data_IF_254906687199
#
_entry.id   IF_254906687199
#
_cell.length_a   1.000
_cell.length_b   1.000
_cell.length_c   1.000
_cell.angle_alpha   90.00
_cell.angle_beta   90.00
_cell.angle_gamma   90.00
#
_symmetry.space_group_name_H-M   'P 1'
#
loop_
_entity.id
_entity.type
_entity.pdbx_description
1 polymer ?
2 non-polymer ?
3 non-polymer ?
4 non-polymer ?
5 water ?
#
# COMPACT_ATOMS: atom_id res chain seq x y z
N UNK A 3 20.19 -4.40 15.27
CA UNK A 3 19.15 -3.33 15.10
C UNK A 3 18.71 -3.10 13.66
N UNK A 4 17.45 -2.71 13.48
CA UNK A 4 16.90 -2.51 12.13
C UNK A 4 16.53 -1.07 11.96
N UNK A 5 16.22 -0.69 10.73
CA UNK A 5 15.85 0.69 10.43
C UNK A 5 14.46 0.94 10.99
N UNK A 6 14.29 2.10 11.62
CA UNK A 6 13.01 2.57 12.06
C UNK A 6 12.87 4.10 11.92
N UNK A 7 11.65 4.59 12.13
CA UNK A 7 11.32 6.03 11.93
C UNK A 7 10.97 6.64 13.27
N UNK A 8 11.73 7.62 13.70
CA UNK A 8 11.68 7.96 15.14
C UNK A 8 11.07 9.30 15.53
N UNK A 9 10.79 10.15 14.56
CA UNK A 9 10.33 11.48 14.85
C UNK A 9 8.85 11.59 14.47
N UNK A 10 8.25 12.75 14.68
CA UNK A 10 6.85 13.05 14.38
C UNK A 10 6.87 14.01 13.24
N UNK A 11 6.12 13.71 12.18
CA UNK A 11 6.22 14.45 10.92
C UNK A 11 5.65 15.86 11.06
N UNK A 12 6.25 16.77 10.29
CA UNK A 12 5.71 18.12 10.10
C UNK A 12 4.48 18.09 9.14
N UNK A 13 3.26 18.16 9.70
CA UNK A 13 2.00 18.50 8.91
C UNK A 13 2.30 19.75 8.05
N UNK A 14 2.10 19.65 6.72
CA UNK A 14 2.79 20.58 5.82
C UNK A 14 2.27 22.01 5.94
N UNK A 15 3.11 22.98 5.59
CA UNK A 15 2.84 24.39 5.92
C UNK A 15 1.51 24.94 5.37
N UNK A 16 1.18 24.59 4.12
CA UNK A 16 0.00 25.13 3.40
C UNK A 16 -0.23 24.44 2.05
N UNK A 17 -1.38 24.70 1.45
CA UNK A 17 -1.70 24.21 0.10
C UNK A 17 -2.48 22.90 0.05
N UNK A 18 -2.56 22.35 -1.16
CA UNK A 18 -3.20 21.06 -1.42
C UNK A 18 -2.60 19.95 -0.56
N UNK A 19 -1.26 19.88 -0.53
CA UNK A 19 -0.60 18.87 0.31
C UNK A 19 -1.01 18.92 1.79
N UNK A 20 -1.16 20.13 2.35
CA UNK A 20 -1.65 20.27 3.72
C UNK A 20 -3.08 19.76 3.88
N UNK A 21 -3.93 20.04 2.90
CA UNK A 21 -5.35 19.59 2.93
C UNK A 21 -5.41 18.05 2.90
N UNK A 22 -4.60 17.46 2.03
CA UNK A 22 -4.50 16.00 1.94
C UNK A 22 -3.96 15.41 3.25
N UNK A 23 -2.88 15.98 3.82
CA UNK A 23 -2.37 15.51 5.14
C UNK A 23 -3.40 15.57 6.28
N UNK A 24 -4.24 16.60 6.25
CA UNK A 24 -5.26 16.79 7.30
C UNK A 24 -6.31 15.68 7.33
N UNK A 25 -6.49 15.00 6.19
CA UNK A 25 -7.43 13.89 6.11
C UNK A 25 -7.11 12.77 7.08
N UNK A 26 -5.82 12.48 7.26
CA UNK A 26 -5.42 11.51 8.26
C UNK A 26 -5.89 11.89 9.66
N UNK A 27 -5.77 13.16 10.01
CA UNK A 27 -6.23 13.62 11.33
C UNK A 27 -7.72 13.33 11.50
N UNK A 28 -8.52 13.60 10.48
CA UNK A 28 -9.95 13.27 10.48
C UNK A 28 -10.19 11.74 10.71
N UNK A 29 -9.41 10.92 10.03
CA UNK A 29 -9.47 9.45 10.13
C UNK A 29 -9.09 8.99 11.54
N UNK A 30 -8.01 9.53 12.08
CA UNK A 30 -7.55 9.25 13.44
C UNK A 30 -8.61 9.61 14.49
N UNK A 31 -9.26 10.73 14.28
CA UNK A 31 -10.38 11.15 15.12
C UNK A 31 -11.60 10.20 15.05
N UNK A 32 -11.89 9.69 13.84
CA UNK A 32 -12.94 8.68 13.65
C UNK A 32 -12.60 7.40 14.44
N UNK A 33 -11.34 6.95 14.37
CA UNK A 33 -10.89 5.88 15.27
C UNK A 33 -11.27 6.11 16.71
N UNK A 34 -10.97 7.31 17.23
CA UNK A 34 -11.24 7.69 18.61
C UNK A 34 -12.70 7.58 19.05
N UNK A 35 -13.63 7.68 18.10
CA UNK A 35 -15.07 7.51 18.42
C UNK A 35 -15.37 6.06 18.89
N UNK A 36 -14.54 5.12 18.47
CA UNK A 36 -14.78 3.71 18.75
C UNK A 36 -15.89 3.11 17.92
N UNK A 37 -16.45 3.94 17.03
CA UNK A 37 -17.57 3.53 16.17
C UNK A 37 -17.11 3.16 14.77
N UNK A 38 -17.17 1.85 14.44
CA UNK A 38 -16.70 1.42 13.13
C UNK A 38 -17.44 2.05 11.90
N UNK A 39 -18.71 2.39 12.07
CA UNK A 39 -19.48 3.10 11.05
C UNK A 39 -18.84 4.44 10.68
N UNK A 40 -18.40 5.17 11.70
CA UNK A 40 -17.80 6.48 11.48
C UNK A 40 -16.52 6.32 10.69
N UNK A 41 -15.74 5.30 11.04
CA UNK A 41 -14.48 5.06 10.28
C UNK A 41 -14.78 4.68 8.83
N UNK A 42 -15.66 3.69 8.63
CA UNK A 42 -16.09 3.28 7.28
C UNK A 42 -16.61 4.45 6.41
N UNK A 43 -17.27 5.43 7.05
CA UNK A 43 -17.81 6.58 6.32
C UNK A 43 -16.73 7.33 5.54
N UNK A 44 -15.49 7.18 5.96
CA UNK A 44 -14.36 7.86 5.27
C UNK A 44 -13.81 7.09 4.02
N UNK A 45 -14.32 5.86 3.79
CA UNK A 45 -13.95 5.04 2.65
C UNK A 45 -15.03 5.18 1.59
N UNK A 46 -14.58 5.28 0.35
CA UNK A 46 -15.49 5.19 -0.80
C UNK A 46 -16.22 3.83 -0.76
N UNK A 47 -17.47 3.80 -1.28
CA UNK A 47 -18.19 2.51 -1.38
C UNK A 47 -17.39 1.40 -2.06
N UNK A 48 -16.57 1.77 -3.05
CA UNK A 48 -15.66 0.85 -3.74
C UNK A 48 -14.21 0.98 -3.26
N UNK A 49 -14.04 1.49 -2.06
CA UNK A 49 -12.72 1.49 -1.43
C UNK A 49 -12.20 0.09 -1.20
N UNK A 50 -10.86 -0.02 -1.14
CA UNK A 50 -10.19 -1.31 -0.87
C UNK A 50 -9.20 -1.07 0.29
N UNK A 51 -9.35 -1.85 1.35
CA UNK A 51 -8.48 -1.87 2.52
C UNK A 51 -7.64 -3.19 2.61
N UNK A 52 -6.35 -3.05 2.73
CA UNK A 52 -5.38 -4.12 2.86
C UNK A 52 -4.72 -3.86 4.21
N UNK A 53 -5.36 -4.39 5.28
CA UNK A 53 -5.12 -3.93 6.63
C UNK A 53 -3.93 -4.53 7.35
N UNK A 54 -3.51 -3.90 8.45
CA UNK A 54 -2.33 -4.33 9.16
C UNK A 54 -2.39 -5.77 9.63
N UNK A 55 -3.51 -6.18 10.25
CA UNK A 55 -3.51 -7.48 10.96
C UNK A 55 -4.40 -8.60 10.38
N UNK A 56 -4.91 -8.41 9.17
CA UNK A 56 -5.74 -9.45 8.57
C UNK A 56 -5.30 -9.79 7.17
N UNK A 57 -5.32 -11.09 6.83
CA UNK A 57 -5.04 -11.47 5.45
C UNK A 57 -6.17 -11.11 4.51
N UNK A 58 -7.38 -10.90 5.03
CA UNK A 58 -8.56 -10.75 4.18
C UNK A 58 -8.61 -9.29 3.71
N UNK A 59 -8.46 -9.12 2.40
CA UNK A 59 -8.59 -7.80 1.77
C UNK A 59 -10.08 -7.41 1.81
N UNK A 60 -10.34 -6.18 2.21
CA UNK A 60 -11.71 -5.72 2.45
C UNK A 60 -12.14 -4.80 1.32
N UNK A 61 -13.13 -5.24 0.55
CA UNK A 61 -13.55 -4.48 -0.65
C UNK A 61 -15.05 -4.20 -0.66
N UNK A 62 -15.69 -4.20 0.52
CA UNK A 62 -17.03 -3.69 0.68
C UNK A 62 -17.10 -2.93 1.98
N UNK A 63 -18.13 -2.08 2.14
CA UNK A 63 -18.30 -1.36 3.39
C UNK A 63 -18.42 -2.33 4.53
N UNK A 64 -19.18 -3.42 4.31
CA UNK A 64 -19.42 -4.42 5.37
C UNK A 64 -18.10 -5.04 5.82
N UNK A 65 -17.23 -5.37 4.86
CA UNK A 65 -15.96 -5.97 5.20
C UNK A 65 -15.02 -4.98 5.89
N UNK A 66 -15.05 -3.73 5.47
CA UNK A 66 -14.29 -2.65 6.17
C UNK A 66 -14.78 -2.50 7.61
N UNK A 67 -16.08 -2.35 7.80
CA UNK A 67 -16.66 -2.28 9.14
C UNK A 67 -16.21 -3.43 10.00
N UNK A 68 -16.26 -4.64 9.44
CA UNK A 68 -15.87 -5.83 10.17
C UNK A 68 -14.44 -5.71 10.72
N UNK A 69 -13.51 -5.21 9.90
CA UNK A 69 -12.17 -5.01 10.38
C UNK A 69 -12.08 -4.05 11.56
N UNK A 70 -12.77 -2.92 11.46
CA UNK A 70 -12.68 -1.88 12.48
C UNK A 70 -13.45 -2.28 13.72
N UNK A 71 -14.44 -3.16 13.59
CA UNK A 71 -15.09 -3.70 14.80
C UNK A 71 -14.07 -4.36 15.76
N UNK A 72 -13.08 -5.04 15.18
CA UNK A 72 -12.00 -5.62 15.97
C UNK A 72 -10.98 -4.56 16.31
N UNK A 73 -10.42 -3.91 15.28
CA UNK A 73 -9.34 -2.92 15.48
C UNK A 73 -9.61 -1.85 16.55
N UNK A 74 -10.85 -1.37 16.62
CA UNK A 74 -11.16 -0.23 17.46
C UNK A 74 -11.24 -0.63 18.93
N UNK A 75 -11.38 -1.92 19.21
CA UNK A 75 -11.38 -2.41 20.60
C UNK A 75 -10.01 -2.22 21.30
N UNK A 76 -8.96 -1.97 20.52
CA UNK A 76 -7.61 -1.64 21.01
C UNK A 76 -7.37 -0.15 21.27
N UNK A 77 -8.42 0.67 21.10
CA UNK A 77 -8.37 2.11 21.36
C UNK A 77 -7.18 2.74 20.60
N UNK A 78 -7.05 2.45 19.30
CA UNK A 78 -5.85 2.90 18.58
C UNK A 78 -5.77 4.42 18.35
N UNK A 79 -4.56 4.96 18.51
CA UNK A 79 -4.26 6.36 18.30
C UNK A 79 -3.06 6.37 17.36
N UNK A 80 -3.15 7.01 16.18
CA UNK A 80 -2.00 7.06 15.25
C UNK A 80 -1.24 8.38 15.24
N UNK A 81 0.05 8.33 14.93
CA UNK A 81 0.84 9.54 14.68
C UNK A 81 1.70 9.27 13.46
N UNK A 82 1.85 10.28 12.61
CA UNK A 82 2.62 10.16 11.37
C UNK A 82 4.08 10.45 11.66
N UNK A 83 4.96 9.53 11.26
CA UNK A 83 6.40 9.69 11.50
C UNK A 83 7.12 10.19 10.29
N UNK A 84 6.59 9.84 9.14
CA UNK A 84 7.17 10.24 7.90
C UNK A 84 6.08 10.17 6.84
N UNK A 85 6.02 11.22 6.03
CA UNK A 85 4.95 11.46 5.05
C UNK A 85 5.49 11.82 3.69
N UNK A 86 4.86 11.28 2.64
CA UNK A 86 4.95 11.80 1.25
C UNK A 86 3.53 12.09 0.78
N UNK A 87 3.36 13.21 0.08
CA UNK A 87 2.10 13.56 -0.58
C UNK A 87 2.32 13.78 -2.06
N UNK A 88 1.55 13.06 -2.88
CA UNK A 88 1.64 13.17 -4.32
C UNK A 88 0.25 13.48 -4.85
N UNK A 89 0.15 14.52 -5.67
CA UNK A 89 -1.14 15.02 -6.17
C UNK A 89 -1.30 14.50 -7.59
N UNK A 90 -2.40 13.82 -7.87
CA UNK A 90 -2.63 13.27 -9.19
C UNK A 90 -3.51 14.23 -10.00
N UNK A 91 -4.82 14.19 -9.79
CA UNK A 91 -5.76 15.06 -10.50
C UNK A 91 -5.72 16.44 -9.81
N UNK A 92 -6.84 17.15 -9.86
CA UNK A 92 -7.22 18.12 -8.81
C UNK A 92 -8.08 17.36 -7.77
N UNK A 93 -8.47 16.14 -8.14
CA UNK A 93 -9.40 15.36 -7.35
C UNK A 93 -8.88 13.97 -6.97
N UNK A 94 -7.56 13.72 -7.06
CA UNK A 94 -7.01 12.53 -6.43
C UNK A 94 -5.60 12.75 -5.90
N UNK A 95 -5.29 12.07 -4.80
CA UNK A 95 -4.01 12.22 -4.09
C UNK A 95 -3.57 10.98 -3.36
N UNK A 96 -2.26 10.85 -3.13
CA UNK A 96 -1.71 9.77 -2.34
C UNK A 96 -0.87 10.31 -1.18
N UNK A 97 -1.27 9.91 0.02
CA UNK A 97 -0.48 10.12 1.25
C UNK A 97 0.10 8.76 1.70
N UNK A 98 1.41 8.66 1.74
CA UNK A 98 2.10 7.42 2.00
C UNK A 98 3.31 7.69 2.88
N UNK A 99 3.55 6.77 3.79
CA UNK A 99 4.72 6.87 4.66
C UNK A 99 4.71 5.86 5.77
N UNK A 100 5.08 6.32 6.94
CA UNK A 100 5.19 5.49 8.17
C UNK A 100 4.43 6.19 9.26
N UNK A 101 3.62 5.40 9.96
CA UNK A 101 2.98 5.86 11.15
C UNK A 101 3.10 4.84 12.29
N UNK A 102 2.79 5.31 13.50
CA UNK A 102 2.86 4.51 14.69
C UNK A 102 1.52 4.59 15.40
N UNK A 103 1.01 3.44 15.76
CA UNK A 103 -0.18 3.35 16.60
C UNK A 103 0.15 2.96 18.03
N UNK A 104 -0.46 3.66 18.96
CA UNK A 104 -0.46 3.27 20.35
C UNK A 104 -1.76 2.54 20.58
N UNK A 105 -1.64 1.30 21.05
CA UNK A 105 -2.77 0.44 21.28
C UNK A 105 -2.87 0.21 22.79
N UNK A 106 -4.09 -0.02 23.24
CA UNK A 106 -4.36 -0.24 24.66
C UNK A 106 -5.07 -1.57 24.81
N UNK A 107 -4.57 -2.42 25.69
CA UNK A 107 -5.12 -3.77 25.83
C UNK A 107 -6.26 -3.81 26.86
N UNK A 108 -6.85 -5.01 27.03
CA UNK A 108 -8.01 -5.24 27.92
C UNK A 108 -7.77 -4.78 29.36
N UNK A 109 -6.54 -4.96 29.85
CA UNK A 109 -6.14 -4.56 31.21
C UNK A 109 -5.39 -3.21 31.30
N UNK A 110 -5.56 -2.33 30.31
CA UNK A 110 -4.94 -0.98 30.30
C UNK A 110 -3.49 -0.89 29.80
N UNK A 111 -2.95 -2.01 29.36
CA UNK A 111 -1.54 -2.08 28.99
C UNK A 111 -1.39 -1.51 27.57
N UNK A 112 -0.43 -0.62 27.39
CA UNK A 112 -0.20 0.01 26.08
C UNK A 112 1.01 -0.58 25.37
N UNK A 113 0.99 -0.43 24.05
CA UNK A 113 2.06 -0.89 23.22
C UNK A 113 2.00 -0.04 21.96
N UNK A 114 3.12 0.09 21.27
CA UNK A 114 3.21 0.86 20.04
C UNK A 114 3.57 -0.08 18.96
N UNK A 115 2.90 0.08 17.81
CA UNK A 115 3.25 -0.60 16.58
C UNK A 115 3.51 0.38 15.41
N UNK A 116 4.68 0.27 14.82
CA UNK A 116 5.03 1.09 13.67
C UNK A 116 4.69 0.31 12.39
N UNK A 117 4.16 1.02 11.41
CA UNK A 117 3.65 0.39 10.15
C UNK A 117 3.82 1.37 8.99
N UNK A 118 3.95 0.83 7.78
CA UNK A 118 3.91 1.63 6.57
C UNK A 118 2.43 1.82 6.17
N UNK A 119 2.15 2.92 5.49
CA UNK A 119 0.83 3.21 4.96
C UNK A 119 0.83 3.79 3.56
N UNK A 120 -0.25 3.50 2.86
CA UNK A 120 -0.70 4.26 1.72
C UNK A 120 -2.18 4.55 1.91
N UNK A 121 -2.53 5.82 1.84
CA UNK A 121 -3.93 6.25 1.56
C UNK A 121 -4.03 6.87 0.15
N UNK A 122 -4.92 6.36 -0.69
CA UNK A 122 -5.23 6.96 -1.97
C UNK A 122 -6.63 7.53 -1.80
N UNK A 123 -6.68 8.85 -1.97
CA UNK A 123 -7.93 9.59 -1.88
C UNK A 123 -8.47 10.03 -3.27
N UNK A 124 -9.79 10.06 -3.39
CA UNK A 124 -10.42 10.54 -4.60
C UNK A 124 -11.49 11.52 -4.13
N UNK A 125 -11.56 12.72 -4.72
CA UNK A 125 -12.58 13.69 -4.34
C UNK A 125 -13.81 13.54 -5.25
N UNK A 126 -14.95 13.20 -4.66
CA UNK A 126 -16.21 13.06 -5.40
C UNK A 126 -17.27 13.92 -4.75
N UNK A 127 -18.01 14.69 -5.56
CA UNK A 127 -18.99 15.64 -5.05
C UNK A 127 -18.35 16.53 -4.01
N UNK A 128 -17.13 16.95 -4.33
CA UNK A 128 -16.35 17.86 -3.50
C UNK A 128 -15.81 17.30 -2.19
N UNK A 129 -16.08 16.02 -1.91
CA UNK A 129 -15.65 15.40 -0.68
C UNK A 129 -14.59 14.30 -0.96
N UNK A 130 -13.52 14.33 -0.19
CA UNK A 130 -12.49 13.30 -0.26
C UNK A 130 -12.93 12.00 0.40
N UNK A 131 -12.71 10.89 -0.30
CA UNK A 131 -12.96 9.56 0.25
C UNK A 131 -11.75 8.67 -0.06
N UNK A 132 -11.52 7.68 0.82
CA UNK A 132 -10.43 6.71 0.62
C UNK A 132 -10.80 5.65 -0.42
N UNK A 133 -10.03 5.57 -1.51
CA UNK A 133 -10.18 4.49 -2.50
C UNK A 133 -9.25 3.29 -2.28
N UNK A 134 -8.12 3.53 -1.63
CA UNK A 134 -7.17 2.47 -1.23
C UNK A 134 -6.58 2.87 0.10
N UNK A 135 -6.55 1.92 1.02
CA UNK A 135 -5.70 2.06 2.25
C UNK A 135 -4.96 0.72 2.44
N UNK A 136 -3.63 0.76 2.39
CA UNK A 136 -2.79 -0.37 2.58
C UNK A 136 -1.98 -0.02 3.83
N UNK A 137 -1.98 -0.90 4.82
CA UNK A 137 -1.29 -0.65 6.10
C UNK A 137 -0.54 -1.94 6.44
N UNK A 138 0.76 -1.86 6.76
CA UNK A 138 1.56 -3.04 6.90
C UNK A 138 2.65 -2.90 7.97
N UNK A 139 2.82 -3.95 8.75
CA UNK A 139 3.89 -3.98 9.74
C UNK A 139 5.25 -3.79 9.10
N UNK A 140 6.19 -3.28 9.90
CA UNK A 140 7.61 -3.23 9.48
C UNK A 140 8.01 -4.65 9.08
N UNK A 141 8.59 -4.81 7.89
CA UNK A 141 9.00 -6.19 7.55
C UNK A 141 10.20 -6.76 8.28
N UNK A 142 11.12 -5.91 8.73
CA UNK A 142 12.33 -6.36 9.45
C UNK A 142 12.21 -6.08 10.94
N UNK A 143 12.56 -7.09 11.73
CA UNK A 143 12.57 -7.02 13.20
C UNK A 143 13.95 -7.47 13.72
N UNK A 144 14.42 -6.84 14.81
CA UNK A 144 15.63 -7.25 15.62
C UNK A 144 16.96 -6.53 15.31
N UNK B 4 -8.80 -17.94 8.78
CA UNK B 4 -7.76 -17.17 7.99
C UNK B 4 -7.92 -17.27 6.46
N UNK B 5 -7.90 -16.11 5.80
CA UNK B 5 -8.07 -16.03 4.34
C UNK B 5 -6.75 -16.39 3.68
N UNK B 6 -6.85 -17.28 2.69
CA UNK B 6 -5.77 -17.47 1.74
C UNK B 6 -6.30 -17.26 0.33
N UNK B 7 -5.41 -16.82 -0.56
CA UNK B 7 -5.76 -16.56 -1.95
C UNK B 7 -4.94 -17.55 -2.74
N UNK B 8 -5.59 -18.55 -3.34
CA UNK B 8 -4.84 -19.63 -4.00
C UNK B 8 -4.91 -19.68 -5.54
N UNK B 9 -5.87 -18.98 -6.14
CA UNK B 9 -6.01 -19.04 -7.60
C UNK B 9 -5.28 -17.89 -8.26
N UNK B 10 -5.39 -17.84 -9.58
CA UNK B 10 -4.77 -16.83 -10.38
C UNK B 10 -5.81 -15.90 -11.01
N UNK B 11 -5.64 -14.58 -10.87
CA UNK B 11 -6.61 -13.61 -11.39
C UNK B 11 -6.43 -13.39 -12.88
N UNK B 12 -7.43 -13.79 -13.67
CA UNK B 12 -7.43 -13.51 -15.09
C UNK B 12 -7.48 -11.99 -15.37
N UNK B 13 -6.87 -11.58 -16.47
CA UNK B 13 -7.00 -10.21 -16.97
C UNK B 13 -8.45 -9.89 -17.23
N UNK B 14 -8.83 -8.63 -17.00
CA UNK B 14 -10.09 -8.32 -17.61
C UNK B 14 -9.84 -8.51 -19.17
N UNK B 15 -10.21 -9.65 -19.80
CA UNK B 15 -9.89 -9.95 -21.29
C UNK B 15 -10.08 -8.82 -22.31
N UNK B 16 -10.84 -7.79 -21.87
CA UNK B 16 -11.28 -6.67 -22.70
C UNK B 16 -11.32 -5.41 -21.83
N UNK B 17 -11.12 -4.25 -22.48
CA UNK B 17 -11.34 -2.93 -21.86
C UNK B 17 -10.15 -2.22 -21.23
N UNK B 18 -10.41 -1.10 -20.53
CA UNK B 18 -9.36 -0.19 -20.00
C UNK B 18 -8.86 -0.52 -18.56
N UNK B 19 -9.67 -1.29 -17.85
CA UNK B 19 -9.20 -2.02 -16.68
C UNK B 19 -8.14 -2.99 -17.14
N UNK B 20 -8.25 -3.48 -18.37
CA UNK B 20 -7.29 -4.43 -18.87
C UNK B 20 -5.93 -3.74 -19.03
N UNK B 21 -5.95 -2.54 -19.62
CA UNK B 21 -4.74 -1.72 -19.79
C UNK B 21 -3.96 -1.57 -18.47
N UNK B 22 -4.68 -1.14 -17.43
CA UNK B 22 -4.09 -0.93 -16.12
C UNK B 22 -3.59 -2.27 -15.55
N UNK B 23 -4.44 -3.31 -15.59
CA UNK B 23 -4.07 -4.61 -15.10
C UNK B 23 -2.84 -5.21 -15.80
N UNK B 24 -2.70 -4.96 -17.09
CA UNK B 24 -1.57 -5.51 -17.87
C UNK B 24 -0.21 -4.88 -17.50
N UNK B 25 -0.27 -3.70 -16.89
CA UNK B 25 0.93 -3.01 -16.51
C UNK B 25 1.76 -3.88 -15.57
N UNK B 26 1.11 -4.68 -14.71
CA UNK B 26 1.84 -5.59 -13.80
C UNK B 26 2.68 -6.62 -14.60
N UNK B 27 2.13 -7.05 -15.71
CA UNK B 27 2.84 -8.01 -16.57
C UNK B 27 4.15 -7.43 -17.08
N UNK B 28 4.11 -6.16 -17.40
CA UNK B 28 5.28 -5.44 -17.94
C UNK B 28 6.31 -5.27 -16.84
N UNK B 29 5.83 -5.02 -15.63
CA UNK B 29 6.66 -4.88 -14.42
C UNK B 29 7.31 -6.20 -14.00
N UNK B 30 6.52 -7.26 -13.94
CA UNK B 30 7.02 -8.58 -13.74
C UNK B 30 8.12 -8.93 -14.74
N UNK B 31 7.89 -8.64 -16.02
CA UNK B 31 8.90 -8.84 -17.08
C UNK B 31 10.16 -8.04 -16.84
N UNK B 32 10.03 -6.82 -16.36
CA UNK B 32 11.20 -6.03 -15.99
C UNK B 32 12.03 -6.72 -14.91
N UNK B 33 11.35 -7.35 -13.93
CA UNK B 33 12.05 -8.07 -12.85
C UNK B 33 12.92 -9.13 -13.47
N UNK B 34 12.37 -9.84 -14.46
CA UNK B 34 13.00 -11.03 -15.04
C UNK B 34 14.26 -10.66 -15.79
N UNK B 35 14.41 -9.40 -16.15
CA UNK B 35 15.67 -8.95 -16.78
C UNK B 35 16.85 -8.93 -15.80
N UNK B 36 16.58 -8.92 -14.51
CA UNK B 36 17.57 -8.75 -13.45
C UNK B 36 18.22 -7.36 -13.40
N UNK B 37 17.67 -6.41 -14.15
CA UNK B 37 18.25 -5.07 -14.29
C UNK B 37 17.45 -4.06 -13.47
N UNK B 38 18.02 -3.61 -12.35
CA UNK B 38 17.26 -2.69 -11.47
C UNK B 38 16.85 -1.38 -12.14
N UNK B 39 17.66 -0.93 -13.09
CA UNK B 39 17.39 0.27 -13.84
C UNK B 39 16.14 0.10 -14.71
N UNK B 40 15.97 -1.08 -15.29
CA UNK B 40 14.76 -1.34 -16.09
C UNK B 40 13.49 -1.33 -15.24
N UNK B 41 13.60 -1.89 -14.03
CA UNK B 41 12.48 -1.86 -13.07
C UNK B 41 12.17 -0.42 -12.60
N UNK B 42 13.22 0.33 -12.25
CA UNK B 42 13.13 1.72 -11.80
C UNK B 42 12.48 2.61 -12.87
N UNK B 43 12.76 2.30 -14.12
CA UNK B 43 12.15 3.00 -15.26
C UNK B 43 10.62 3.05 -15.24
N UNK B 44 9.97 2.11 -14.54
CA UNK B 44 8.50 2.04 -14.46
C UNK B 44 7.89 2.88 -13.33
N UNK B 45 8.75 3.43 -12.48
CA UNK B 45 8.36 4.33 -11.43
C UNK B 45 8.56 5.77 -11.88
N UNK B 46 7.61 6.61 -11.46
CA UNK B 46 7.73 8.05 -11.63
C UNK B 46 8.94 8.55 -10.82
N UNK B 47 9.62 9.61 -11.32
CA UNK B 47 10.76 10.14 -10.56
C UNK B 47 10.40 10.47 -9.11
N UNK B 48 9.14 10.87 -8.89
CA UNK B 48 8.58 11.12 -7.57
C UNK B 48 7.75 9.97 -7.03
N UNK B 49 7.95 8.78 -7.54
CA UNK B 49 7.24 7.62 -6.97
C UNK B 49 7.78 7.26 -5.58
N UNK B 50 6.98 6.47 -4.88
CA UNK B 50 7.23 6.03 -3.53
C UNK B 50 6.97 4.52 -3.43
N UNK B 51 7.99 3.80 -2.97
CA UNK B 51 7.95 2.34 -2.82
C UNK B 51 8.06 2.00 -1.35
N UNK B 52 7.11 1.22 -0.85
CA UNK B 52 7.06 0.74 0.52
C UNK B 52 7.15 -0.80 0.37
N UNK B 53 8.42 -1.30 0.41
CA UNK B 53 8.58 -2.62 -0.21
C UNK B 53 8.38 -3.81 0.69
N UNK B 54 8.34 -5.01 0.07
CA UNK B 54 8.09 -6.21 0.80
C UNK B 54 9.07 -6.54 1.95
N UNK B 55 10.37 -6.44 1.69
CA UNK B 55 11.37 -6.97 2.60
C UNK B 55 12.29 -5.95 3.27
N UNK B 56 12.03 -4.65 3.06
CA UNK B 56 12.85 -3.59 3.63
C UNK B 56 12.02 -2.57 4.44
N UNK B 57 12.56 -2.21 5.59
CA UNK B 57 11.94 -1.19 6.49
C UNK B 57 12.07 0.24 5.94
N UNK B 58 13.07 0.43 5.07
CA UNK B 58 13.34 1.68 4.39
C UNK B 58 12.32 1.95 3.27
N UNK B 59 11.57 3.02 3.45
CA UNK B 59 10.71 3.53 2.35
C UNK B 59 11.62 4.18 1.30
N UNK B 60 11.31 3.96 0.02
CA UNK B 60 12.18 4.42 -1.08
C UNK B 60 11.42 5.51 -1.84
N UNK B 61 11.95 6.72 -1.83
CA UNK B 61 11.31 7.89 -2.43
C UNK B 61 12.23 8.68 -3.39
N UNK B 62 13.24 8.00 -3.99
CA UNK B 62 14.05 8.57 -5.04
C UNK B 62 14.36 7.41 -5.96
N UNK B 63 14.64 7.73 -7.21
CA UNK B 63 15.06 6.73 -8.15
C UNK B 63 16.21 5.91 -7.60
N UNK B 64 17.21 6.57 -7.05
CA UNK B 64 18.38 5.86 -6.53
C UNK B 64 18.04 4.93 -5.35
N UNK B 65 17.08 5.31 -4.50
CA UNK B 65 16.64 4.46 -3.42
C UNK B 65 15.91 3.20 -3.94
N UNK B 66 15.06 3.43 -4.94
CA UNK B 66 14.28 2.36 -5.57
C UNK B 66 15.23 1.39 -6.29
N UNK B 67 16.17 1.94 -7.04
CA UNK B 67 17.20 1.10 -7.70
C UNK B 67 17.96 0.24 -6.70
N UNK B 68 18.37 0.86 -5.59
CA UNK B 68 19.02 0.13 -4.49
C UNK B 68 18.19 -1.06 -3.95
N UNK B 69 16.89 -0.89 -3.80
CA UNK B 69 16.09 -2.01 -3.34
C UNK B 69 16.13 -3.15 -4.36
N UNK B 70 15.95 -2.82 -5.63
CA UNK B 70 15.86 -3.86 -6.66
C UNK B 70 17.20 -4.51 -6.93
N UNK B 71 18.27 -3.75 -6.67
CA UNK B 71 19.64 -4.26 -6.71
C UNK B 71 19.78 -5.48 -5.76
N UNK B 72 19.05 -5.47 -4.62
CA UNK B 72 19.04 -6.58 -3.68
C UNK B 72 17.92 -7.59 -4.02
N UNK B 73 16.72 -7.08 -4.28
CA UNK B 73 15.58 -7.94 -4.53
C UNK B 73 15.72 -8.85 -5.75
N UNK B 74 16.33 -8.31 -6.82
CA UNK B 74 16.44 -9.07 -8.06
C UNK B 74 17.41 -10.24 -8.01
N UNK B 75 18.26 -10.27 -7.01
CA UNK B 75 19.22 -11.38 -6.86
C UNK B 75 18.43 -12.66 -6.53
N UNK B 76 17.21 -12.48 -6.02
CA UNK B 76 16.30 -13.60 -5.75
C UNK B 76 15.51 -14.11 -6.98
N UNK B 77 15.83 -13.59 -8.17
CA UNK B 77 15.18 -14.04 -9.41
C UNK B 77 13.65 -14.07 -9.25
N UNK B 78 13.07 -12.96 -8.76
CA UNK B 78 11.64 -13.04 -8.37
C UNK B 78 10.72 -13.18 -9.61
N UNK B 79 9.65 -13.94 -9.46
CA UNK B 79 8.63 -14.10 -10.47
C UNK B 79 7.32 -13.93 -9.71
N UNK B 80 6.47 -13.01 -10.18
CA UNK B 80 5.22 -12.71 -9.54
C UNK B 80 3.98 -13.22 -10.26
N UNK B 81 2.95 -13.62 -9.51
CA UNK B 81 1.67 -13.94 -10.13
C UNK B 81 0.55 -13.40 -9.26
N UNK B 82 -0.40 -12.78 -9.93
CA UNK B 82 -1.56 -12.12 -9.25
C UNK B 82 -2.55 -13.18 -8.84
N UNK B 83 -2.86 -13.22 -7.54
CA UNK B 83 -3.89 -14.11 -7.04
C UNK B 83 -5.27 -13.46 -6.95
N UNK B 84 -5.28 -12.16 -6.67
CA UNK B 84 -6.54 -11.44 -6.41
C UNK B 84 -6.32 -10.00 -6.84
N UNK B 85 -7.24 -9.47 -7.65
CA UNK B 85 -7.11 -8.14 -8.18
C UNK B 85 -8.38 -7.31 -8.03
N UNK B 86 -8.17 -6.05 -7.68
CA UNK B 86 -9.14 -4.99 -7.82
C UNK B 86 -8.50 -3.88 -8.67
N UNK B 87 -9.25 -3.35 -9.66
CA UNK B 87 -8.84 -2.11 -10.33
C UNK B 87 -9.84 -0.99 -10.11
N UNK B 88 -9.35 0.19 -9.76
CA UNK B 88 -10.16 1.38 -9.59
C UNK B 88 -9.56 2.49 -10.44
N UNK B 89 -10.36 2.98 -11.39
CA UNK B 89 -9.89 4.07 -12.29
C UNK B 89 -10.25 5.40 -11.65
N UNK B 90 -9.30 6.30 -11.46
CA UNK B 90 -9.63 7.59 -10.84
C UNK B 90 -10.06 8.61 -11.90
N UNK B 91 -9.18 8.87 -12.86
CA UNK B 91 -9.55 9.63 -14.06
C UNK B 91 -8.97 8.89 -15.27
N UNK B 92 -9.01 9.55 -16.45
CA UNK B 92 -8.31 9.06 -17.63
C UNK B 92 -6.83 8.74 -17.35
N UNK B 93 -6.25 9.46 -16.39
CA UNK B 93 -4.80 9.44 -16.21
C UNK B 93 -4.34 8.97 -14.84
N UNK B 94 -5.23 8.40 -14.04
CA UNK B 94 -4.75 7.73 -12.87
C UNK B 94 -5.62 6.51 -12.48
N UNK B 95 -4.98 5.54 -11.85
CA UNK B 95 -5.65 4.28 -11.52
C UNK B 95 -4.93 3.58 -10.36
N UNK B 96 -5.68 2.70 -9.67
CA UNK B 96 -5.15 1.86 -8.61
C UNK B 96 -5.47 0.39 -8.88
N UNK B 97 -4.42 -0.40 -8.87
CA UNK B 97 -4.45 -1.87 -8.94
C UNK B 97 -3.94 -2.37 -7.60
N UNK B 98 -4.83 -3.07 -6.88
CA UNK B 98 -4.50 -3.55 -5.53
C UNK B 98 -5.09 -4.96 -5.33
N UNK B 99 -4.36 -5.73 -4.53
CA UNK B 99 -4.81 -7.10 -4.22
C UNK B 99 -3.77 -7.95 -3.56
N UNK B 100 -3.61 -9.18 -4.05
CA UNK B 100 -2.73 -10.14 -3.47
C UNK B 100 -1.95 -10.80 -4.59
N UNK B 101 -0.66 -10.95 -4.38
CA UNK B 101 0.16 -11.66 -5.35
C UNK B 101 1.20 -12.53 -4.67
N UNK B 102 1.79 -13.45 -5.45
CA UNK B 102 2.73 -14.40 -4.95
C UNK B 102 4.03 -14.30 -5.74
N UNK B 103 5.14 -14.14 -5.02
CA UNK B 103 6.48 -14.21 -5.61
C UNK B 103 7.08 -15.59 -5.39
N UNK B 104 7.63 -16.16 -6.45
CA UNK B 104 8.52 -17.30 -6.36
C UNK B 104 9.94 -16.73 -6.35
N UNK B 105 10.64 -17.02 -5.27
CA UNK B 105 11.99 -16.53 -5.02
C UNK B 105 13.02 -17.66 -4.99
N UNK B 106 14.23 -17.36 -5.45
CA UNK B 106 15.33 -18.35 -5.46
C UNK B 106 16.43 -17.87 -4.52
N UNK B 107 16.82 -18.72 -3.58
CA UNK B 107 17.82 -18.30 -2.62
C UNK B 107 19.19 -18.53 -3.24
N UNK B 108 20.23 -18.15 -2.51
CA UNK B 108 21.61 -18.22 -3.06
C UNK B 108 22.08 -19.65 -3.38
N UNK B 109 21.36 -20.67 -2.87
CA UNK B 109 21.60 -22.09 -3.19
C UNK B 109 20.71 -22.66 -4.27
N UNK B 110 19.89 -21.83 -4.90
CA UNK B 110 18.93 -22.28 -5.91
C UNK B 110 17.61 -22.84 -5.40
N UNK B 111 17.37 -22.79 -4.10
CA UNK B 111 16.16 -23.33 -3.49
C UNK B 111 15.02 -22.35 -3.68
N UNK B 112 13.89 -22.83 -4.17
CA UNK B 112 12.76 -21.96 -4.42
C UNK B 112 11.83 -21.92 -3.23
N UNK B 113 11.25 -20.76 -2.94
CA UNK B 113 10.15 -20.61 -1.99
C UNK B 113 9.17 -19.58 -2.57
N UNK B 114 7.95 -19.61 -2.04
CA UNK B 114 6.87 -18.67 -2.41
C UNK B 114 6.59 -17.76 -1.25
N UNK B 115 6.45 -16.47 -1.53
CA UNK B 115 6.04 -15.47 -0.55
C UNK B 115 4.78 -14.78 -1.10
N UNK B 116 3.67 -14.95 -0.41
CA UNK B 116 2.48 -14.24 -0.79
C UNK B 116 2.44 -12.88 -0.09
N UNK B 117 1.89 -11.87 -0.76
CA UNK B 117 1.94 -10.50 -0.28
C UNK B 117 0.73 -9.72 -0.77
N UNK B 118 0.31 -8.69 -0.02
CA UNK B 118 -0.69 -7.78 -0.56
C UNK B 118 0.08 -6.71 -1.38
N UNK B 119 -0.57 -6.10 -2.37
CA UNK B 119 0.03 -5.02 -3.12
C UNK B 119 -0.98 -3.87 -3.39
N UNK B 120 -0.44 -2.64 -3.46
CA UNK B 120 -1.06 -1.50 -4.10
C UNK B 120 -0.09 -0.91 -5.11
N UNK B 121 -0.52 -0.83 -6.36
CA UNK B 121 0.08 0.02 -7.37
C UNK B 121 -0.87 1.19 -7.68
N UNK B 122 -0.34 2.41 -7.56
CA UNK B 122 -1.05 3.58 -8.00
C UNK B 122 -0.27 4.09 -9.21
N UNK B 123 -1.00 4.21 -10.31
CA UNK B 123 -0.39 4.67 -11.55
C UNK B 123 -0.89 6.05 -12.00
N UNK B 124 -0.01 6.78 -12.67
CA UNK B 124 -0.37 8.05 -13.28
C UNK B 124 0.15 8.03 -14.69
N UNK B 125 -0.69 8.42 -15.64
CA UNK B 125 -0.28 8.52 -17.03
C UNK B 125 0.31 9.92 -17.26
N UNK B 126 1.57 9.92 -17.67
CA UNK B 126 2.29 11.15 -17.99
C UNK B 126 2.84 11.06 -19.40
N UNK B 127 2.53 12.08 -20.21
CA UNK B 127 3.01 12.15 -21.57
C UNK B 127 2.77 10.80 -22.26
N UNK B 128 1.55 10.28 -22.06
CA UNK B 128 1.13 9.01 -22.65
C UNK B 128 1.64 7.73 -22.03
N UNK B 129 2.52 7.82 -21.04
CA UNK B 129 3.09 6.63 -20.41
C UNK B 129 2.63 6.52 -18.95
N UNK B 130 2.21 5.33 -18.54
CA UNK B 130 1.79 5.04 -17.17
C UNK B 130 3.04 4.78 -16.29
N UNK B 131 3.15 5.53 -15.21
CA UNK B 131 4.28 5.41 -14.29
C UNK B 131 3.74 5.14 -12.93
N UNK B 132 4.53 4.40 -12.11
CA UNK B 132 4.10 4.09 -10.73
C UNK B 132 4.37 5.29 -9.84
N UNK B 133 3.32 5.77 -9.18
CA UNK B 133 3.46 6.82 -8.20
C UNK B 133 3.57 6.26 -6.75
N UNK B 134 2.90 5.14 -6.47
CA UNK B 134 2.98 4.47 -5.20
C UNK B 134 2.95 2.96 -5.45
N UNK B 135 3.84 2.26 -4.77
CA UNK B 135 3.87 0.81 -4.73
C UNK B 135 4.09 0.38 -3.28
N UNK B 136 3.07 -0.27 -2.71
CA UNK B 136 3.15 -0.74 -1.35
C UNK B 136 2.99 -2.24 -1.43
N UNK B 137 3.94 -2.97 -0.84
CA UNK B 137 3.96 -4.44 -0.97
C UNK B 137 4.27 -5.02 0.41
N UNK B 138 3.47 -5.96 0.86
CA UNK B 138 3.57 -6.41 2.23
C UNK B 138 3.20 -7.89 2.39
N UNK B 139 4.00 -8.59 3.20
CA UNK B 139 3.73 -9.99 3.54
C UNK B 139 2.35 -10.15 4.17
N UNK B 140 1.78 -11.33 3.99
CA UNK B 140 0.51 -11.66 4.60
C UNK B 140 0.72 -11.64 6.09
N UNK B 141 -0.09 -10.84 6.82
CA UNK B 141 0.17 -10.73 8.24
C UNK B 141 -0.16 -11.94 9.13
N UNK B 142 -1.04 -12.79 8.66
CA UNK B 142 -1.40 -14.03 9.34
C UNK B 142 -0.65 -15.19 8.64
N UNK B 143 0.30 -15.75 9.38
CA UNK B 143 1.21 -16.78 8.86
C UNK B 143 1.54 -17.78 9.97
X LIG C 1 -5.12 -1.47 9.05
X LIG C 1 -5.65 0.31 9.99
X LIG C 1 -5.04 -1.48 10.70
X LIG D 1 9.14 -6.07 -3.05
X LIG D 1 8.53 -4.66 -2.81
X LIG D 1 8.69 -5.09 -4.89
X LIG E 1 17.97 -24.90 4.08
X LIG E 1 18.33 -23.69 3.41
X LIG E 1 18.41 -26.14 3.30
X LIG E 1 19.41 -25.84 2.35
X LIG E 1 19.64 -26.90 1.41
X LIG E 1 20.17 -26.38 0.06
X LIG E 1 19.20 -25.55 -0.57
X LIG F 1 -16.09 -0.80 -9.34
X LIG F 1 -15.87 0.53 -8.83
X LIG F 1 -15.85 -1.83 -8.24
X LIG F 1 -17.06 -2.35 -7.68
X LIG F 1 -17.00 -2.55 -6.25
X LIG F 1 -18.19 -1.88 -5.58
X LIG F 1 -18.38 -2.34 -4.23
X LIG G 1 18.70 -11.18 -0.34
X LIG G 1 19.02 -10.28 0.75
X LIG G 1 18.25 -10.68 2.01
X LIG G 1 16.86 -10.30 1.96
X LIG G 1 16.02 -11.22 2.70
X LIG G 1 14.55 -10.86 2.62
X LIG G 1 13.78 -12.05 2.62
X LIG G 1 13.05 -12.35 1.41
X LIG G 1 12.86 -13.86 1.20
X LIG G 1 14.03 -14.42 0.57
X LIG G 1 13.81 -15.38 -0.46
X LIG G 1 15.06 -16.19 -0.84
X LIG G 1 16.28 -15.40 -0.72
#
# INVERSE_FOLDING_TARGET
GGGVMHYTDKAALPADGEAREVAALFDTWNAALATGNPHKVADLYAPDGVLLPTVSNEVRASREQIENYFEMFLTKKPKGVINYRTVRLLDDDSAVDAGVYTFTLTDKNGKKSDVQARYTFVYEKRDGKWLIINHHSSAMPEVDTATATAAVTKAK
GGGVMHYTDKAALPADGEAREVAALFDTWNAALATGNPHKVADLYAPDGVLLPTVSNEVRASREQIENYFEMFLTKKPKGVINYRTVRLLDDDSAVDAGVYTFTLTDKNGKKSDVQARYTFVYEKRDGKWLIINHHSSAMPEVDTATATAAVTKAK
UNL O1 O2 O3
UNL O1 O2 O3
PEG C1 O1 C2 O2 C3 C4 O4
PEG C1 O1 C2 O2 C3 C4 O4
PG4 O1 C1 C2 O2 C3 C4 O3 C5 C6 O4 C7 C8 O5
#
